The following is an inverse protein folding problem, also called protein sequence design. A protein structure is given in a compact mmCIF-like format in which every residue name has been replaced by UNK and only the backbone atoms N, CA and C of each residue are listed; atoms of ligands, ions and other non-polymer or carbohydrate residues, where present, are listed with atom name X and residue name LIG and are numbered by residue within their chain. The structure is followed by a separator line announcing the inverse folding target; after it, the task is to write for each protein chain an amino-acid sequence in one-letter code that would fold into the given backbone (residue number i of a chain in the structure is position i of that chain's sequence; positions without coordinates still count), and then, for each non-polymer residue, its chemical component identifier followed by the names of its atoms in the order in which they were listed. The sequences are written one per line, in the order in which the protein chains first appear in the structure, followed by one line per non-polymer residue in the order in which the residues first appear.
data_IF_634092176733
#
_entry.id   IF_634092176733
#
_cell.length_a   1.000
_cell.length_b   1.000
_cell.length_c   1.000
_cell.angle_alpha   90.00
_cell.angle_beta   90.00
_cell.angle_gamma   90.00
#
_symmetry.space_group_name_H-M   'P 1'
#
loop_
_entity.id
_entity.type
_entity.pdbx_description
1 polymer ?
#
# COMPACT_ATOMS: atom_id res chain seq x y z
N UNK A 1 -25.96 -0.19 -24.03
CA UNK A 1 -24.92 -0.76 -23.05
C UNK A 1 -23.97 0.41 -22.91
N UNK A 2 -23.02 0.94 -22.12
CA UNK A 2 -21.67 1.79 -21.43
C UNK A 2 -21.30 0.54 -21.92
N UNK A 3 -20.49 0.95 -22.77
CA UNK A 3 -19.07 0.01 -23.06
C UNK A 3 -17.91 0.17 -22.01
N UNK A 4 -18.16 0.78 -20.92
CA UNK A 4 -17.50 1.10 -19.83
C UNK A 4 -17.54 0.31 -18.98
N UNK A 5 -18.86 0.15 -18.72
CA UNK A 5 -19.54 -0.94 -17.79
C UNK A 5 -18.76 -2.35 -17.22
N UNK A 6 -18.27 -3.03 -18.41
CA UNK A 6 -17.59 -3.56 -18.29
C UNK A 6 -16.05 -3.70 -17.72
N UNK A 7 -15.64 -2.85 -17.95
CA UNK A 7 -14.04 -2.22 -17.51
C UNK A 7 -14.50 -1.91 -15.92
N UNK A 8 -15.34 -1.19 -15.64
CA UNK A 8 -16.11 -0.86 -14.36
C UNK A 8 -16.22 -2.08 -13.41
N UNK A 9 -16.71 -3.43 -14.25
CA UNK A 9 -16.88 -4.35 -13.53
C UNK A 9 -15.65 -5.39 -13.18
N UNK A 10 -14.65 -5.59 -14.56
CA UNK A 10 -13.29 -5.45 -14.07
C UNK A 10 -12.45 -4.72 -12.72
N UNK A 11 -12.54 -3.55 -13.11
CA UNK A 11 -11.85 -3.28 -12.14
C UNK A 11 -11.94 -3.63 -10.50
N UNK A 12 -13.78 -3.58 -10.11
CA UNK A 12 -14.20 -3.73 -9.40
C UNK A 12 -13.62 -5.35 -8.94
N UNK A 13 -14.07 -6.26 -9.87
CA UNK A 13 -13.29 -7.57 -9.54
C UNK A 13 -12.13 -7.61 -9.26
N UNK A 14 -10.96 -6.73 -9.92
CA UNK A 14 -9.74 -6.91 -9.42
C UNK A 14 -9.29 -6.45 -8.00
N UNK A 15 -10.12 -5.50 -7.21
CA UNK A 15 -10.26 -4.96 -5.77
C UNK A 15 -10.77 -6.14 -4.97
N UNK A 16 -11.64 -6.59 -5.29
CA UNK A 16 -12.41 -7.84 -4.44
C UNK A 16 -11.33 -8.72 -4.43
N UNK A 17 -10.11 -9.35 -6.01
CA UNK A 17 -9.46 -9.98 -5.57
C UNK A 17 -7.98 -9.47 -4.92
N UNK A 18 -7.69 -8.35 -4.83
CA UNK A 18 -6.87 -7.72 -3.59
C UNK A 18 -7.48 -7.90 -2.18
N UNK A 19 -8.63 -7.85 -1.92
CA UNK A 19 -9.24 -7.30 -0.26
C UNK A 19 -8.81 -9.45 -0.16
N UNK A 20 -9.51 -10.24 -0.73
CA UNK A 20 -8.98 -11.80 -0.40
C UNK A 20 -7.55 -12.19 -1.05
N UNK A 21 -6.54 -11.57 -1.53
CA UNK A 21 -5.15 -12.25 -1.15
C UNK A 21 -4.38 -11.20 0.13
N UNK A 22 -4.97 -10.17 0.15
CA UNK A 22 -4.96 -9.62 1.67
C UNK A 22 -5.01 -10.12 2.77
N UNK A 23 -6.41 -11.03 2.74
CA UNK A 23 -7.15 -11.47 3.61
C UNK A 23 -6.35 -12.96 3.97
N UNK A 24 -5.93 -13.79 2.40
CA UNK A 24 -4.88 -14.75 3.01
C UNK A 24 -3.86 -14.25 3.55
N UNK A 25 -3.23 -13.03 3.41
CA UNK A 25 -1.68 -12.72 3.62
C UNK A 25 -1.69 -12.86 5.28
N UNK A 26 -2.73 -11.86 6.21
CA UNK A 26 -3.36 -12.16 7.31
C UNK A 26 -3.69 -13.09 7.95
N UNK A 27 -4.74 -14.01 7.37
CA UNK A 27 -4.89 -15.81 7.47
C UNK A 27 -3.40 -16.32 8.04
N UNK A 28 -2.49 -16.21 7.04
CA UNK A 28 -1.26 -16.66 7.06
C UNK A 28 -0.35 -16.50 8.66
N UNK A 29 -0.73 -15.20 9.13
CA UNK A 29 -0.31 -14.61 10.19
C UNK A 29 -1.24 -15.39 11.30
N UNK A 30 -2.61 -14.72 11.28
CA UNK A 30 -2.97 -15.20 12.53
C UNK A 30 -3.90 -15.97 12.11
N UNK A 31 -4.70 -16.65 13.57
CA UNK A 31 -5.49 -18.18 13.50
C UNK A 31 -7.07 -17.02 14.27
N UNK A 32 -6.39 -16.52 15.57
CA UNK A 32 -7.31 -15.91 15.61
C UNK A 32 -8.60 -14.94 14.92
N UNK A 33 -10.01 -15.41 14.59
CA UNK A 33 -10.93 -14.60 14.10
C UNK A 33 -11.34 -12.67 14.14
N UNK A 34 -11.28 -12.96 15.58
CA UNK A 34 -11.39 -11.26 15.93
C UNK A 34 -10.18 -10.73 15.22
N UNK A 35 -9.05 -11.18 14.87
CA UNK A 35 -7.89 -10.27 13.96
C UNK A 35 -8.31 -10.66 12.94
N UNK A 36 -8.76 -11.69 12.01
CA UNK A 36 -8.79 -11.65 10.43
C UNK A 36 -9.53 -11.20 10.62
N UNK A 37 -11.29 -10.71 10.87
CA UNK A 37 -11.94 -10.09 10.77
C UNK A 37 -12.16 -8.81 10.70
N UNK A 38 -11.11 -8.32 11.80
CA UNK A 38 -11.07 -6.76 11.82
C UNK A 38 -9.78 -6.14 10.43
N UNK A 39 -8.51 -7.32 10.21
CA UNK A 39 -7.82 -7.01 9.23
C UNK A 39 -8.05 -7.13 8.23
N UNK A 40 -10.00 -8.25 7.45
CA UNK A 40 -10.07 -7.56 6.48
C UNK A 40 -11.08 -6.68 6.42
N UNK A 41 -11.89 -6.58 7.01
CA UNK A 41 -12.31 -4.58 7.02
C UNK A 41 -11.44 -4.03 7.29
N UNK A 42 -10.53 -3.52 7.42
CA UNK A 42 -9.32 -2.16 6.96
C UNK A 42 -9.10 -2.76 5.39
N UNK A 43 -8.84 -3.46 5.24
CA UNK A 43 -9.06 -3.49 3.44
C UNK A 43 -9.76 -3.18 3.13
N UNK A 44 -11.23 -3.93 3.13
CA UNK A 44 -12.08 -3.40 2.41
C UNK A 44 -13.16 -2.07 2.65
N UNK A 45 -12.53 -1.30 3.78
CA UNK A 45 -13.10 -0.13 4.08
C UNK A 45 -12.19 1.05 4.18
N UNK A 46 -10.79 0.61 3.86
CA UNK A 46 -10.08 1.90 3.62
C UNK A 46 -10.23 2.99 2.44
N UNK A 47 -10.38 4.26 3.06
CA UNK A 47 -11.08 5.15 2.23
C UNK A 47 -10.49 4.88 0.73
N UNK A 48 -9.27 5.12 0.83
CA UNK A 48 -8.85 5.03 -1.01
C UNK A 48 -9.25 3.67 -1.42
N UNK A 49 -9.05 2.72 -1.23
CA UNK A 49 -10.14 1.17 -2.03
C UNK A 49 -10.50 1.46 -2.47
N UNK A 50 -11.52 2.71 -1.62
CA UNK A 50 -13.21 2.93 -1.73
C UNK A 50 -13.22 3.49 -3.42
N UNK A 51 -12.38 4.87 -3.51
CA UNK A 51 -11.81 5.44 -5.18
C UNK A 51 -11.27 4.48 -5.59
N UNK A 52 -10.92 3.84 -5.63
CA UNK A 52 -9.82 3.25 -6.45
C UNK A 52 -11.10 2.00 -7.58
N UNK A 53 -11.73 1.28 -6.26
CA UNK A 53 -12.71 0.25 -6.72
C UNK A 53 -13.67 0.94 -8.31
N UNK A 54 -14.26 2.18 -8.26
CA UNK A 54 -14.53 2.49 -9.43
C UNK A 54 -14.29 3.00 -10.40
N UNK A 55 -12.83 3.19 -10.32
CA UNK A 55 -12.14 3.90 -11.62
C UNK A 55 -11.45 2.92 -12.48
N UNK A 56 -11.57 3.10 -13.64
CA UNK A 56 -10.79 2.91 -14.77
C UNK A 56 -9.59 3.10 -14.96
N UNK A 57 -8.55 2.00 -15.12
CA UNK A 57 -7.09 2.09 -14.88
C UNK A 57 -6.23 0.82 -14.81
N UNK A 58 -5.06 1.01 -14.82
CA UNK A 58 -4.03 -0.14 -14.46
C UNK A 58 -4.06 -0.46 -12.80
N UNK A 59 -4.63 0.66 -12.16
CA UNK A 59 -4.36 0.51 -10.80
C UNK A 59 -5.01 -0.84 -10.00
N UNK A 60 -6.24 -1.00 -10.36
CA UNK A 60 -6.94 -2.26 -9.85
C UNK A 60 -6.15 -3.72 -10.37
N UNK A 61 -6.01 -3.96 -11.36
CA UNK A 61 -5.10 -4.81 -12.01
C UNK A 61 -4.22 -4.93 -10.86
N UNK A 62 -3.06 -3.80 -11.17
CA UNK A 62 -2.15 -3.69 -10.49
C UNK A 62 -2.12 -4.40 -9.08
N UNK A 63 -2.96 -3.69 -8.40
CA UNK A 63 -2.96 -4.41 -6.88
C UNK A 63 -3.53 -5.87 -6.13
N UNK A 64 -4.19 -5.89 -7.21
CA UNK A 64 -4.20 -7.29 -7.44
C UNK A 64 -3.53 -8.43 -7.55
N UNK A 65 -2.27 -8.03 -8.55
CA UNK A 65 -1.03 -8.79 -8.67
C UNK A 65 0.00 -8.45 -7.71
N UNK A 66 -0.20 -7.41 -7.20
CA UNK A 66 0.91 -7.26 -6.56
C UNK A 66 0.13 -8.05 -4.94
N UNK A 67 -1.32 -8.02 -4.68
CA UNK A 67 -1.84 -8.59 -3.15
C UNK A 67 -1.71 -10.45 -3.66
N UNK A 68 -1.43 -10.57 -4.70
CA UNK A 68 -0.71 -12.48 -5.18
C UNK A 68 0.33 -12.36 -4.75
N UNK A 69 1.00 -11.69 -5.80
CA UNK A 69 2.63 -11.41 -5.53
C UNK A 69 2.89 -11.56 -3.85
N UNK A 70 2.47 -10.74 -3.25
CA UNK A 70 2.53 -10.87 -1.75
C UNK A 70 2.38 -11.76 -1.19
N UNK A 71 1.48 -12.30 -1.59
CA UNK A 71 0.94 -13.35 -0.58
C UNK A 71 1.89 -14.68 -0.99
N UNK A 72 1.63 -14.84 -2.45
CA UNK A 72 2.81 -16.21 -2.64
C UNK A 72 4.19 -16.02 -1.98
N UNK A 73 4.90 -14.88 -1.56
CA UNK A 73 6.17 -14.11 -1.25
C UNK A 73 6.06 -15.13 -0.08
N UNK A 74 4.81 -14.49 1.07
CA UNK A 74 4.69 -14.67 2.37
C UNK A 74 4.67 -16.00 2.47
N UNK A 75 3.65 -16.72 1.76
CA UNK A 75 3.35 -18.39 2.13
C UNK A 75 4.81 -19.16 1.76
N UNK A 76 5.89 -18.76 0.36
CA UNK A 76 6.94 -19.39 0.49
C UNK A 76 7.52 -18.83 1.52
N UNK A 77 7.72 -17.52 2.27
CA UNK A 77 8.52 -17.74 3.18
C UNK A 77 8.66 -17.88 4.68
N UNK A 78 6.98 -18.06 4.99
CA UNK A 78 6.37 -18.66 6.38
C UNK A 78 6.63 -20.62 5.95
N UNK A 79 5.80 -21.09 4.94
CA UNK A 79 5.27 -22.04 4.33
C UNK A 79 6.87 -23.21 3.97
N UNK A 80 7.76 -22.13 3.26
CA UNK A 80 8.79 -23.10 2.66
C UNK A 80 8.76 -23.84 1.61
N UNK A 81 7.30 -23.39 0.82
CA UNK A 81 7.09 -24.43 -0.37
C UNK A 81 7.68 -23.49 -1.36
N UNK A 82 8.46 -24.35 -2.31
CA UNK A 82 9.36 -23.68 -3.45
C UNK A 82 8.11 -23.15 -4.84
N UNK A 83 7.25 -23.68 -4.67
CA UNK A 83 6.08 -23.93 -5.83
C UNK A 83 5.76 -22.04 -5.61
N UNK A 84 5.37 -21.87 -4.48
CA UNK A 84 5.25 -20.48 -3.97
C UNK A 84 6.16 -19.40 -4.18
N UNK A 85 7.19 -19.50 -4.28
CA UNK A 85 8.15 -19.01 -5.11
C UNK A 85 8.50 -18.82 -6.25
N UNK A 86 8.36 -19.50 -6.74
CA UNK A 86 7.92 -19.43 -8.48
C UNK A 86 6.65 -18.61 -9.05
N UNK A 87 5.36 -19.24 -8.44
CA UNK A 87 3.90 -18.32 -8.52
C UNK A 87 4.27 -17.20 -7.79
N UNK A 88 4.87 -16.78 -6.96
CA UNK A 88 5.28 -15.08 -6.69
C UNK A 88 6.05 -14.17 -7.98
N UNK A 89 7.10 -14.98 -8.52
CA UNK A 89 7.81 -14.46 -9.64
C UNK A 89 7.16 -14.34 -10.63
N UNK A 90 5.98 -15.34 -11.22
CA UNK A 90 5.18 -14.98 -12.10
C UNK A 90 4.03 -13.67 -11.98
N UNK A 91 3.56 -13.84 -10.91
CA UNK A 91 2.62 -12.64 -10.37
C UNK A 91 3.61 -11.37 -10.31
N UNK A 92 4.93 -11.15 -10.16
CA UNK A 92 6.09 -10.09 -9.77
C UNK A 92 5.92 -9.56 -11.74
N UNK A 93 6.20 -10.42 -11.98
CA UNK A 93 6.38 -10.02 -13.98
C UNK A 93 5.05 -9.82 -14.30
N UNK A 94 4.01 -10.41 -14.00
CA UNK A 94 2.34 -10.13 -14.68
C UNK A 94 2.00 -8.15 -13.92
N UNK A 95 2.90 -8.20 -12.81
CA UNK A 95 1.98 -6.63 -12.42
C UNK A 95 3.26 -5.98 -12.60
N UNK A 96 4.30 -6.08 -13.15
CA UNK A 96 5.55 -4.97 -13.71
C UNK A 96 5.57 -5.31 -15.07
N UNK A 97 4.56 -6.18 -16.08
CA UNK A 97 3.80 -5.25 -17.14
C UNK A 97 2.71 -4.48 -17.28
N UNK A 98 2.02 -4.84 -16.10
CA UNK A 98 0.96 -3.98 -15.86
C UNK A 98 1.13 -2.48 -14.90
N UNK A 99 2.36 -2.41 -14.78
CA UNK A 99 2.98 -0.99 -14.27
C UNK A 99 4.14 -1.21 -13.37
N UNK A 100 4.80 -0.33 -14.01
CA UNK A 100 6.29 -0.46 -13.51
C UNK A 100 6.79 -0.55 -11.66
N UNK A 101 5.59 -0.31 -11.12
CA UNK A 101 5.31 -0.45 -9.59
C UNK A 101 5.29 -1.89 -9.25
N UNK A 102 5.28 -2.43 -10.28
CA UNK A 102 5.06 -4.35 -9.85
C UNK A 102 6.88 -4.46 -9.72
N UNK A 103 7.62 -3.81 -10.43
CA UNK A 103 9.35 -4.18 -9.62
C UNK A 103 9.24 -4.32 -8.46
N UNK A 104 8.56 -3.65 -7.11
CA UNK A 104 8.84 -3.83 -6.10
C UNK A 104 8.32 -5.34 -5.54
N UNK A 105 7.10 -6.05 -6.28
CA UNK A 105 7.44 -7.45 -5.88
C UNK A 105 8.70 -8.49 -6.19
N UNK A 106 9.55 -8.27 -7.50
CA UNK A 106 10.94 -8.09 -7.29
C UNK A 106 11.72 -7.92 -6.25
N UNK A 107 11.59 -6.80 -6.12
CA UNK A 107 12.46 -6.13 -5.11
C UNK A 107 12.18 -7.15 -3.84
N UNK A 108 11.28 -7.20 -3.55
CA UNK A 108 10.33 -7.73 -1.88
C UNK A 108 10.97 -9.10 -1.64
N UNK A 109 10.47 -9.79 -3.10
CA UNK A 109 11.33 -11.79 -3.48
C UNK A 109 12.66 -11.63 -3.35
N UNK A 110 13.44 -11.02 -4.17
CA UNK A 110 14.79 -10.93 -3.87
C UNK A 110 15.66 -10.18 -2.50
N UNK A 111 14.95 -9.39 -1.99
CA UNK A 111 15.69 -9.08 -0.62
C UNK A 111 14.98 -10.75 0.51
N UNK A 112 13.89 -10.65 0.00
CA UNK A 112 13.55 -12.25 0.91
C UNK A 112 14.63 -13.53 0.79
N UNK A 113 14.88 -13.46 -0.44
CA UNK A 113 15.85 -14.45 -0.95
C UNK A 113 17.20 -14.93 -0.53
N UNK A 114 17.56 -13.10 -0.36
CA UNK A 114 19.14 -13.24 0.06
C UNK A 114 19.46 -12.52 1.62
N UNK A 115 17.89 -12.40 2.01
CA UNK A 115 17.77 -11.85 3.63
C UNK A 115 19.20 -13.02 4.38
N UNK A 116 20.34 -11.89 5.32
CA UNK A 116 21.42 -12.89 5.68
C UNK A 116 20.95 -13.97 7.02
N UNK A 117 19.81 -13.09 7.75
CA UNK A 117 19.13 -13.78 9.12
C UNK A 117 18.93 -14.78 8.83
N UNK A 118 19.15 -16.13 8.80
CA UNK A 118 19.11 -17.60 8.41
C UNK A 118 17.16 -17.38 7.96
N UNK A 119 16.53 -18.67 7.89
CA UNK A 119 15.18 -18.72 7.09
C UNK A 119 15.13 -19.46 8.03
N UNK A 120 13.72 -19.51 7.86
CA UNK A 120 12.50 -19.74 9.33
C UNK A 120 13.02 -21.41 8.86
N UNK A 121 13.11 -22.19 9.82
CA UNK A 121 13.23 -23.58 9.99
C UNK A 121 12.56 -24.22 9.38
N UNK A 122 12.73 -25.33 7.91
CA UNK A 122 11.82 -25.88 7.76
C UNK A 122 11.87 -25.24 5.77
N UNK A 123 12.25 -24.22 5.68
CA UNK A 123 12.33 -23.35 4.65
C UNK A 123 13.27 -24.50 3.58
N UNK A 124 12.89 -24.68 2.17
CA UNK A 124 13.08 -25.56 1.30
C UNK A 124 13.92 -24.22 0.67
N UNK A 125 15.35 -24.49 0.79
CA UNK A 125 16.07 -23.42 -0.14
C UNK A 125 16.06 -23.57 -1.67
N UNK A 126 15.74 -22.05 -1.87
CA UNK A 126 15.72 -22.07 -3.38
C UNK A 126 17.16 -22.72 -4.53
N UNK A 127 16.56 -23.73 -5.69
CA UNK A 127 17.57 -23.69 -6.48
C UNK A 127 17.98 -22.95 -7.25
N UNK A 128 19.47 -22.95 -7.67
CA UNK A 128 20.33 -22.36 -8.89
C UNK A 128 19.04 -21.88 -9.76
N UNK A 129 18.42 -22.93 -10.25
CA UNK A 129 17.45 -23.06 -11.89
C UNK A 129 15.96 -21.94 -11.25
N UNK A 130 16.18 -21.88 -10.12
CA UNK A 130 14.91 -20.92 -9.21
C UNK A 130 14.98 -19.57 -9.66
N UNK A 131 16.33 -19.39 -9.25
CA UNK A 131 17.16 -17.62 -9.41
C UNK A 131 17.39 -17.13 -11.03
N UNK A 132 17.50 -18.28 -12.26
CA UNK A 132 17.72 -18.13 -13.17
C UNK A 132 16.35 -17.91 -14.24
N UNK A 133 15.33 -18.21 -13.18
CA UNK A 133 14.11 -18.42 -13.94
C UNK A 133 13.43 -16.82 -13.15
N UNK A 134 13.72 -16.94 -12.06
CA UNK A 134 13.16 -14.60 -11.41
C UNK A 134 14.17 -14.00 -11.92
N UNK A 135 15.46 -14.05 -12.68
CA UNK A 135 16.36 -13.18 -13.42
C UNK A 135 15.79 -13.45 -15.12
N UNK A 136 15.65 -14.22 -15.60
CA UNK A 136 14.76 -14.08 -16.85
C UNK A 136 13.68 -13.94 -16.58
N UNK A 137 12.36 -14.08 -15.89
CA UNK A 137 11.48 -13.22 -15.65
C UNK A 137 11.30 -11.76 -15.43
N UNK A 138 12.20 -11.47 -14.75
CA UNK A 138 12.82 -10.11 -14.49
C UNK A 138 13.02 -9.31 -15.44
N UNK A 139 14.18 -9.85 -16.32
CA UNK A 139 14.61 -9.06 -17.29
C UNK A 139 13.65 -8.94 -18.36
N UNK A 140 12.92 -10.15 -19.03
CA UNK A 140 11.85 -9.83 -19.96
C UNK A 140 10.89 -8.95 -19.31
N UNK A 141 10.09 -8.97 -17.93
CA UNK A 141 9.12 -7.50 -17.58
C UNK A 141 9.96 -6.03 -17.62
N UNK A 142 11.22 -6.02 -17.68
CA UNK A 142 11.76 -4.76 -17.85
C UNK A 142 12.18 -4.51 -18.97
N UNK A 143 12.10 -5.37 -19.89
CA UNK A 143 12.42 -5.62 -21.62
C UNK A 143 11.33 -5.01 -21.80
N UNK A 144 9.44 -5.61 -21.13
CA UNK A 144 8.54 -5.33 -22.14
C UNK A 144 7.86 -4.02 -21.63
N UNK A 145 8.21 -3.54 -20.43
CA UNK A 145 8.32 -2.54 -19.87
C UNK A 145 8.65 -1.00 -20.23
N UNK A 146 9.94 -1.47 -20.59
CA UNK A 146 10.58 -0.38 -20.85
C UNK A 146 11.20 0.08 -22.44
N UNK A 147 11.26 -0.97 -22.98
CA UNK A 147 11.37 -1.08 -24.43
C UNK A 147 10.38 -0.93 -25.22
N UNK A 148 9.32 -1.00 -24.57
CA UNK A 148 8.16 -0.75 -25.64
C UNK A 148 7.04 0.77 -24.40
N UNK A 149 7.51 1.63 -24.38
CA UNK A 149 7.16 2.91 -23.92
C UNK A 149 5.95 3.30 -24.47
N UNK A 150 4.76 3.47 -23.73
CA UNK A 150 3.35 3.18 -24.70
C UNK A 150 3.32 4.47 -25.02
N UNK A 151 4.07 5.47 -25.33
CA UNK A 151 3.50 6.86 -25.68
C UNK A 151 4.48 7.46 -26.66
N UNK A 152 5.27 6.83 -27.68
CA UNK A 152 5.52 7.78 -29.17
C UNK A 152 7.19 7.77 -28.49
N UNK A 153 8.25 8.07 -29.62
CA UNK A 153 9.28 8.89 -29.70
C UNK A 153 8.93 10.61 -28.97
N UNK A 154 9.40 10.61 -27.76
CA UNK A 154 9.44 12.36 -26.67
C UNK A 154 8.68 12.04 -25.40
N UNK A 155 8.49 10.57 -25.05
CA UNK A 155 8.29 10.61 -23.50
C UNK A 155 9.58 10.72 -22.74
N UNK A 156 9.43 11.91 -22.02
CA UNK A 156 10.97 12.57 -21.66
C UNK A 156 11.40 11.91 -20.38
N UNK A 157 10.26 11.16 -19.87
CA UNK A 157 10.52 10.23 -18.51
C UNK A 157 10.05 8.32 -18.92
N UNK A 158 10.92 7.75 -18.60
CA UNK A 158 10.76 6.37 -18.58
C UNK A 158 9.96 5.53 -17.18
N UNK A 159 9.60 6.20 -16.52
CA UNK A 159 8.86 6.10 -15.10
C UNK A 159 7.54 6.11 -15.14
N UNK A 160 7.20 7.61 -16.20
CA UNK A 160 5.60 7.92 -16.18
C UNK A 160 5.61 8.55 -17.70
N UNK A 161 4.94 7.56 -18.67
CA UNK A 161 4.87 8.08 -19.53
C UNK A 161 3.86 9.34 -20.18
N UNK A 162 3.27 9.81 -18.84
CA UNK A 162 2.43 10.87 -19.49
C UNK A 162 3.25 12.29 -18.43
N UNK A 163 4.44 12.36 -18.11
CA UNK A 163 5.13 13.15 -16.88
C UNK A 163 5.04 14.99 -18.06
N UNK A 164 5.19 14.70 -19.38
CA UNK A 164 5.71 15.85 -19.97
C UNK A 164 4.32 16.57 -20.28
N UNK A 165 3.50 16.22 -19.77
CA UNK A 165 2.17 16.65 -19.73
C UNK A 165 1.50 17.13 -18.41
N UNK A 166 2.37 17.29 -17.77
CA UNK A 166 1.92 17.60 -16.57
C UNK A 166 2.15 19.00 -16.40
N UNK A 167 1.14 20.32 -16.10
CA UNK A 167 0.82 21.47 -16.11
C UNK A 167 1.84 22.24 -15.00
N UNK A 168 2.95 23.17 -15.23
CA UNK A 168 3.86 23.92 -14.37
C UNK A 168 3.20 24.33 -12.75
N UNK A 169 1.87 24.07 -12.56
CA UNK A 169 1.33 25.20 -11.49
C UNK A 169 1.33 23.81 -10.43
N UNK A 170 1.72 22.51 -11.25
CA UNK A 170 1.30 21.35 -10.09
C UNK A 170 3.13 20.95 -9.30
N UNK A 171 3.82 21.72 -10.02
CA UNK A 171 5.47 21.44 -9.33
C UNK A 171 5.48 21.67 -8.13
N UNK A 172 6.04 20.81 -7.36
CA UNK A 172 6.32 21.53 -6.07
C UNK A 172 7.92 21.06 -5.19
N UNK A 173 7.94 22.11 -4.37
CA UNK A 173 9.17 22.19 -4.43
C UNK A 173 9.90 20.70 -3.61
N UNK A 174 11.30 20.66 -4.06
CA UNK A 174 12.09 19.33 -3.84
C UNK A 174 12.96 19.54 -2.57
N UNK A 175 12.85 20.23 -1.46
CA UNK A 175 13.52 20.78 -0.40
C UNK A 175 13.47 19.57 0.57
N UNK A 176 14.60 19.21 1.43
CA UNK A 176 14.84 18.31 2.18
C UNK A 176 13.71 18.60 3.70
N UNK A 177 13.36 19.68 3.62
CA UNK A 177 12.34 20.24 4.96
C UNK A 177 10.56 19.39 4.50
N UNK A 178 10.52 19.34 2.82
CA UNK A 178 9.08 19.07 2.27
C UNK A 178 9.00 17.68 2.60
N UNK A 179 10.11 16.63 3.06
CA UNK A 179 10.02 14.94 3.65
C UNK A 179 10.09 15.29 4.70
N UNK A 180 9.97 15.84 5.47
CA UNK A 180 10.28 15.58 7.22
C UNK A 180 9.46 16.36 8.05
N UNK A 181 9.31 17.57 7.69
CA UNK A 181 7.70 18.15 8.29
C UNK A 181 7.02 17.88 8.37
N UNK A 182 6.67 17.84 9.56
CA UNK A 182 4.67 17.15 9.61
C UNK A 182 4.32 18.61 11.12
N UNK A 183 3.14 18.82 10.40
CA UNK A 183 2.36 19.79 11.70
C UNK A 183 0.95 18.88 11.76
N UNK A 184 1.23 18.48 12.82
CA UNK A 184 -0.15 17.80 13.54
C UNK A 184 -1.29 18.42 13.38
N UNK A 185 -1.57 19.76 13.97
CA UNK A 185 -2.64 20.74 14.55
C UNK A 185 -3.08 20.60 12.42
N UNK A 186 -2.24 21.38 12.02
CA UNK A 186 -2.59 21.27 10.77
C UNK A 186 -3.38 20.34 9.98
N UNK A 187 -2.51 18.80 9.49
CA UNK A 187 -3.18 18.19 9.06
C UNK A 187 -4.77 17.85 10.08
N UNK A 188 -5.30 17.84 10.96
CA UNK A 188 -6.40 18.01 11.48
C UNK A 188 -7.45 19.11 11.11
N UNK A 189 -6.53 20.24 11.17
CA UNK A 189 -7.64 21.14 11.19
C UNK A 189 -7.88 21.68 9.08
N UNK A 190 -6.99 21.17 8.55
CA UNK A 190 -7.06 21.00 7.07
C UNK A 190 -7.76 19.87 6.71
N UNK A 191 -8.47 19.34 6.29
CA UNK A 191 -9.44 18.20 6.26
C UNK A 191 -8.83 17.47 4.78
N UNK A 192 -9.00 18.00 3.48
CA UNK A 192 -8.81 18.18 2.45
C UNK A 192 -6.92 18.67 1.67
N UNK A 193 -6.89 18.11 0.90
CA UNK A 193 -5.36 18.62 0.15
C UNK A 193 -5.79 18.62 -1.68
N UNK A 194 -5.81 20.05 -2.04
CA UNK A 194 -5.63 20.10 -3.24
C UNK A 194 -4.49 19.40 -3.99
N UNK A 195 -4.44 19.46 -5.13
CA UNK A 195 -3.15 19.22 -5.93
C UNK A 195 -2.60 20.36 -6.46
N UNK A 196 -3.02 21.39 -7.07
CA UNK A 196 -3.59 22.85 -7.61
C UNK A 196 -2.88 24.09 -6.76
N UNK A 197 -3.48 24.04 -5.44
CA UNK A 197 -3.60 25.19 -5.05
C UNK A 197 -3.21 24.72 -3.56
N UNK A 198 -2.73 25.50 -2.53
CA UNK A 198 -2.50 25.67 -1.20
C UNK A 198 -0.66 25.09 -0.51
N UNK A 199 -0.39 25.28 0.37
CA UNK A 199 0.66 24.74 1.17
C UNK A 199 1.22 23.32 1.63
N UNK A 200 -0.19 22.80 1.94
CA UNK A 200 -0.07 21.35 2.10
C UNK A 200 0.36 20.78 1.34
N UNK A 201 0.17 20.94 -0.07
CA UNK A 201 0.64 20.31 -1.12
C UNK A 201 2.46 20.00 -1.35
N UNK A 202 2.91 20.81 -0.58
CA UNK A 202 4.39 21.05 -0.35
C UNK A 202 4.86 19.83 0.24
N UNK A 203 4.05 19.82 1.21
CA UNK A 203 4.35 18.82 2.70
C UNK A 203 4.35 17.13 1.91
N UNK A 204 5.02 16.28 2.16
CA UNK A 204 4.70 14.63 1.61
C UNK A 204 4.47 13.79 2.08
N UNK A 205 4.49 14.33 3.55
CA UNK A 205 3.98 13.35 4.31
C UNK A 205 2.29 13.72 4.79
N UNK A 206 2.61 15.05 4.90
CA UNK A 206 0.77 15.43 4.99
C UNK A 206 -0.16 14.97 3.97
N UNK A 207 0.33 15.28 3.04
CA UNK A 207 -0.20 14.95 1.12
C UNK A 207 -0.35 13.62 0.77
N UNK A 208 0.28 12.66 1.54
CA UNK A 208 0.39 11.01 1.56
C UNK A 208 -0.57 10.72 2.55
N UNK A 209 -0.92 11.11 3.86
CA UNK A 209 -1.66 10.42 4.72
C UNK A 209 -3.28 11.45 3.88
N UNK A 210 -3.12 12.27 3.90
CA UNK A 210 -4.56 12.82 3.20
C UNK A 210 -5.19 12.55 1.78
N UNK A 211 -4.18 12.42 0.85
CA UNK A 211 -5.13 11.20 -0.31
C UNK A 211 -5.16 10.17 -0.05
N UNK A 212 -4.49 9.34 0.92
CA UNK A 212 -5.00 8.38 1.64
C UNK A 212 -6.46 8.11 2.22
N UNK A 213 -6.80 9.00 2.65
CA UNK A 213 -8.01 9.19 3.27
C UNK A 213 -9.22 9.63 2.40
N UNK A 214 -8.76 10.77 2.10
CA UNK A 214 -10.05 11.61 0.33
C UNK A 214 -9.73 11.66 -0.86
N UNK A 215 -8.23 10.92 -1.17
CA UNK A 215 -8.15 11.44 -2.27
C UNK A 215 -7.19 12.84 -2.52
N UNK A 216 -6.84 13.16 -4.18
CA UNK A 216 -6.83 15.12 -4.03
C UNK A 216 -8.04 15.37 -4.40
N UNK A 217 -9.32 15.32 -3.33
CA UNK A 217 -10.57 15.80 -3.75
C UNK A 217 -10.65 16.94 -2.83
N UNK A 218 -11.68 17.63 -3.08
CA UNK A 218 -12.12 18.92 -1.60
C UNK A 218 -13.41 18.43 -2.17
N UNK A 219 -14.06 18.14 -0.88
CA UNK A 219 -15.81 18.25 -0.76
C UNK A 219 -16.13 19.53 0.14
N UNK A 220 -17.66 19.23 0.43
CA UNK A 220 -18.57 20.20 0.66
C UNK A 220 -18.60 20.55 2.34
N UNK A 221 -19.24 21.68 3.22
CA UNK A 221 -18.98 22.09 4.31
C UNK A 221 -19.33 20.95 5.08
N UNK A 222 -20.36 20.12 4.80
CA UNK A 222 -21.11 19.03 5.44
C UNK A 222 -20.22 17.99 5.77
N UNK A 223 -19.36 17.92 5.05
CA UNK A 223 -18.11 16.62 5.45
C UNK A 223 -17.11 16.73 6.31
N UNK A 224 -16.07 18.39 6.20
CA UNK A 224 -15.48 18.78 6.52
C UNK A 224 -15.05 18.42 8.12
N UNK A 225 -16.79 17.85 9.17
CA UNK A 225 -16.37 17.92 10.70
C UNK A 225 -15.91 16.57 10.71
N UNK A 226 -16.52 15.56 9.72
CA UNK A 226 -16.10 14.31 9.92
C UNK A 226 -14.70 13.80 9.34
N UNK A 227 -14.33 14.82 8.01
CA UNK A 227 -13.04 14.17 7.66
C UNK A 227 -11.84 14.76 8.83
N UNK A 228 -12.41 16.21 9.41
CA UNK A 228 -11.19 16.33 10.42
C UNK A 228 -11.40 15.08 11.47
N UNK A 229 -12.55 14.81 12.06
CA UNK A 229 -12.40 13.62 12.63
C UNK A 229 -11.38 12.29 12.18
N UNK A 230 -11.61 12.21 11.43
CA UNK A 230 -11.08 10.77 10.87
C UNK A 230 -9.31 11.21 10.55
N UNK A 231 -9.17 12.19 10.04
CA UNK A 231 -8.01 12.74 10.42
C UNK A 231 -6.89 12.51 11.62
N UNK A 232 -7.58 13.28 12.92
CA UNK A 232 -7.11 13.01 14.38
C UNK A 232 -7.20 11.25 14.37
N UNK A 233 -8.08 10.46 13.92
CA UNK A 233 -8.08 9.24 14.14
C UNK A 233 -7.21 8.33 13.64
N UNK A 234 -6.89 8.92 12.44
CA UNK A 234 -5.36 8.43 11.45
C UNK A 234 -4.19 8.74 12.50
N UNK A 235 -4.51 10.18 13.05
CA UNK A 235 -2.48 9.86 13.65
C UNK A 235 -2.71 9.22 15.02
N UNK A 236 -4.21 9.03 16.13
CA UNK A 236 -4.14 7.88 17.30
C UNK A 236 -3.87 6.72 16.52
N UNK A 237 -3.99 6.07 15.55
CA UNK A 237 -3.93 4.72 14.65
C UNK A 237 -2.17 4.79 14.48
N UNK A 238 -1.86 5.26 13.80
CA UNK A 238 -0.15 5.81 13.62
C UNK A 238 0.39 5.95 14.87
N UNK A 239 0.08 6.52 16.25
CA UNK A 239 0.80 6.75 17.85
C UNK A 239 0.26 5.78 18.25
N UNK A 240 -0.40 4.98 17.79
CA UNK A 240 -0.92 3.41 18.21
C UNK A 240 0.22 2.23 18.19
N UNK A 241 0.19 2.02 16.22
CA UNK A 241 1.42 1.58 15.99
C UNK A 241 2.42 1.42 16.07
N UNK A 242 3.06 3.12 16.60
CA UNK A 242 4.44 3.52 16.86
C UNK A 242 4.54 2.90 18.31
N UNK A 243 3.53 3.10 19.41
CA UNK A 243 3.85 2.55 20.72
C UNK A 243 4.12 1.20 20.78
N UNK A 244 3.19 0.54 19.90
CA UNK A 244 3.04 -0.88 20.17
C UNK A 244 4.23 -1.14 19.35
N UNK A 245 5.42 -0.61 18.39
CA UNK A 245 6.41 -0.81 18.20
C UNK A 245 7.56 -0.55 19.11
N UNK A 246 7.35 0.76 19.65
CA UNK A 246 8.06 0.70 20.61
C UNK A 246 7.93 0.19 22.12
N UNK A 247 7.27 -0.27 22.45
CA UNK A 247 6.35 -1.20 23.69
C UNK A 247 7.27 -2.10 23.63
N UNK A 248 8.19 -2.89 22.95
CA UNK A 248 8.96 -4.01 22.72
C UNK A 248 7.88 -5.40 22.60
N UNK A 249 6.77 -5.33 22.01
CA UNK A 249 6.18 -6.34 21.60
C UNK A 249 7.14 -7.16 20.22
N UNK A 250 8.15 -8.00 20.84
CA UNK A 250 8.97 -8.78 19.74
C UNK A 250 8.42 -9.39 18.95
N UNK A 251 7.99 -8.63 17.82
CA UNK A 251 7.88 -8.72 16.76
C UNK A 251 8.86 -9.84 15.87
N UNK A 252 8.63 -11.00 15.74
CA UNK A 252 9.25 -11.90 15.48
C UNK A 252 9.61 -11.33 14.06
N UNK A 253 10.81 -10.10 14.15
CA UNK A 253 11.36 -9.63 12.40
C UNK A 253 11.60 -10.54 11.30
N UNK A 254 11.76 -11.78 12.17
CA UNK A 254 12.01 -12.55 10.98
C UNK A 254 10.63 -13.21 10.28
N UNK A 255 9.86 -13.46 11.26
CA UNK A 255 8.34 -14.16 10.50
C UNK A 255 8.53 -13.14 9.52
N UNK A 256 7.89 -11.76 10.01
CA UNK A 256 7.37 -11.22 9.36
C UNK A 256 8.14 -9.96 8.39
N UNK A 257 9.39 -10.55 8.21
CA UNK A 257 10.10 -9.93 6.94
C UNK A 257 9.60 -9.46 5.98
N UNK A 258 8.79 -10.82 4.76
CA UNK A 258 7.86 -10.00 3.65
C UNK A 258 7.05 -8.63 4.13
N UNK A 259 6.48 -8.56 5.18
CA UNK A 259 5.87 -7.56 5.40
C UNK A 259 6.14 -6.00 5.50
N UNK A 260 7.55 -6.48 6.27
CA UNK A 260 8.46 -4.90 6.59
C UNK A 260 9.36 -4.86 4.85
N UNK A 261 9.75 -5.56 4.66
CA UNK A 261 10.08 -5.59 3.11
C UNK A 261 8.96 -4.88 2.10
N UNK A 262 8.26 -5.38 2.15
CA UNK A 262 7.17 -4.88 1.18
C UNK A 262 6.65 -3.41 1.46
N UNK A 263 6.45 -3.19 3.03
CA UNK A 263 6.54 -1.74 3.43
C UNK A 263 7.28 -1.03 3.22
N UNK A 264 8.95 -1.57 3.14
CA UNK A 264 9.82 -0.14 3.13
C UNK A 264 10.34 -0.07 1.51
N UNK A 265 9.68 -1.06 0.51
CA UNK A 265 9.90 -0.86 -1.08
C UNK A 265 8.49 -0.03 -1.34
N UNK A 266 7.49 0.30 -0.76
CA UNK A 266 6.61 1.31 -1.48
C UNK A 266 6.92 2.58 -0.95
N UNK A 267 7.34 2.83 0.58
CA UNK A 267 7.22 4.03 1.20
C UNK A 267 9.14 4.79 0.74
N UNK A 268 9.94 3.65 0.40
CA UNK A 268 11.20 4.11 -0.47
C UNK A 268 10.62 4.37 -1.96
N UNK A 269 9.94 3.36 -2.87
CA UNK A 269 9.65 3.96 -4.09
C UNK A 269 8.68 5.36 -4.28
N UNK A 270 7.64 5.22 -3.27
CA UNK A 270 7.11 6.96 -2.98
C UNK A 270 8.17 8.02 -3.03
N UNK A 271 8.74 7.61 -1.77
CA UNK A 271 9.94 8.61 -1.89
C UNK A 271 10.92 9.28 -3.09
N UNK A 272 11.37 8.20 -3.78
CA UNK A 272 11.90 8.18 -4.67
C UNK A 272 11.33 8.68 -6.15
N UNK A 273 9.97 8.29 -6.30
CA UNK A 273 9.16 8.86 -7.60
C UNK A 273 8.89 10.38 -7.18
N UNK A 274 8.90 10.67 -6.27
CA UNK A 274 8.35 11.78 -5.30
C UNK A 274 9.79 12.92 -5.45
N UNK A 275 10.99 12.31 -5.06
CA UNK A 275 11.99 13.30 -5.23
C UNK A 275 12.24 13.41 -6.85
N UNK A 276 11.87 12.60 -7.67
CA UNK A 276 12.86 12.35 -9.68
C UNK A 276 11.41 13.52 -9.48
N UNK A 277 10.09 13.42 -9.83
CA UNK A 277 9.08 13.93 -10.41
C UNK A 277 8.13 14.64 -9.17
N UNK A 278 8.42 15.91 -9.08
CA UNK A 278 8.70 16.89 -8.13
C UNK A 278 6.58 17.28 -8.32
N UNK A 279 5.70 16.52 -8.71
CA UNK A 279 4.68 16.82 -9.04
C UNK A 279 3.38 16.38 -7.78
N UNK A 280 2.87 17.83 -7.07
CA UNK A 280 1.44 16.70 -6.26
C UNK A 280 0.64 15.65 -6.95
N UNK A 281 0.70 15.48 -7.80
CA UNK A 281 -0.34 14.37 -8.78
C UNK A 281 0.39 13.26 -8.47
N UNK A 282 1.92 12.75 -8.58
CA UNK A 282 2.71 11.98 -7.93
C UNK A 282 3.01 11.11 -6.76
N UNK A 283 2.21 12.07 -5.51
CA UNK A 283 1.79 11.88 -4.73
C UNK A 283 0.96 11.47 -3.92
N UNK A 284 0.38 10.59 -4.53
CA UNK A 284 -0.78 10.33 -4.85
C UNK A 284 -1.05 9.12 -3.88
N UNK A 285 -2.04 8.62 -3.79
CA UNK A 285 -2.42 7.37 -2.79
C UNK A 285 -1.84 5.60 -3.64
N UNK A 286 -1.22 6.31 -5.06
CA UNK A 286 -1.24 4.75 -5.71
C UNK A 286 -0.11 4.08 -5.04
N UNK A 287 0.63 4.01 -4.32
CA UNK A 287 1.56 3.10 -3.55
C UNK A 287 0.48 3.03 -2.06
N UNK A 288 -0.06 3.47 -1.40
CA UNK A 288 -0.69 3.16 -0.32
C UNK A 288 -1.85 2.31 -0.13
N UNK A 289 -2.53 1.54 -1.51
CA UNK A 289 -3.29 0.66 -1.40
C UNK A 289 -2.90 -0.48 -1.38
N UNK A 290 -1.30 -1.12 -2.02
CA UNK A 290 -1.16 -2.02 -1.79
C UNK A 290 -0.72 -2.00 -0.52
N UNK A 291 0.37 -0.98 0.31
CA UNK A 291 0.74 -0.85 1.56
C UNK A 291 -0.35 -0.83 2.59
N UNK A 292 -1.36 -1.05 2.39
CA UNK A 292 -2.52 -1.40 3.07
C UNK A 292 -2.28 -3.02 3.70
N UNK A 293 -2.01 -3.82 2.78
CA UNK A 293 -1.64 -5.56 3.14
C UNK A 293 -0.91 -5.46 4.52
N UNK A 294 0.10 -4.34 4.26
CA UNK A 294 1.67 -4.46 5.12
C UNK A 294 1.05 -3.66 6.58
N UNK A 295 0.44 -2.80 6.51
CA UNK A 295 0.02 -1.74 7.35
C UNK A 295 -0.98 -2.63 8.28
N UNK A 296 -1.81 -2.91 7.76
CA UNK A 296 -2.69 -3.84 8.00
C UNK A 296 -2.37 -5.34 9.05
N UNK A 297 -1.26 -5.71 8.64
CA UNK A 297 -0.89 -7.13 9.21
C UNK A 297 -0.02 -6.37 10.64
N UNK A 298 0.80 -5.42 10.36
CA UNK A 298 1.24 -4.96 11.54
C UNK A 298 0.59 -3.57 12.81
N UNK A 299 -0.92 -3.57 12.29
CA UNK A 299 -1.57 -3.24 13.02
C UNK A 299 -2.41 -3.91 13.75
N UNK A 300 -2.86 -5.10 13.21
CA UNK A 300 -3.30 -6.74 13.67
C UNK A 300 -2.54 -7.34 14.35
N UNK A 301 -1.08 -7.27 14.49
CA UNK A 301 0.03 -8.12 14.99
C UNK A 301 0.18 -7.08 16.37
N UNK A 302 -0.16 -5.54 15.97
CA UNK A 302 -0.25 -4.87 17.55
C UNK A 302 -0.72 -5.41 18.34
N UNK A 303 -2.07 -5.10 17.93
CA UNK A 303 -3.49 -5.60 18.71
C UNK A 303 -3.13 -6.76 19.54
N UNK A 304 -2.97 -8.15 18.90
CA UNK A 304 -2.68 -9.34 18.65
C UNK A 304 -1.45 -9.33 19.99
N UNK A 305 -0.52 -8.76 19.99
CA UNK A 305 1.00 -8.83 20.61
C UNK A 305 0.29 -8.61 22.15
N UNK A 306 -1.01 -7.08 22.04
CA UNK A 306 -1.09 -6.90 23.53
C UNK A 306 -1.95 -7.55 24.00
N UNK A 307 -3.19 -8.35 23.66
CA UNK A 307 -3.50 -10.07 23.72
C UNK A 307 -2.42 -10.51 24.46
N UNK A 308 -1.84 -10.93 23.37
CA UNK A 308 -0.83 -11.72 24.08
C UNK A 308 -0.13 -11.82 25.46
N UNK A 309 -0.12 -10.46 25.60
CA UNK A 309 0.90 -10.11 26.73
C UNK A 309 0.06 -9.71 27.83
N UNK A 310 -1.28 -10.35 27.82
CA UNK A 310 -2.04 -9.82 28.62
C UNK A 310 -2.33 -8.42 29.03
N UNK A 311 -2.58 -7.57 28.07
CA UNK A 311 -2.72 -6.51 27.67
C UNK A 311 -4.21 -5.91 27.20
N UNK A 312 -4.87 -6.37 27.57
CA UNK A 312 -6.22 -6.35 27.17
C UNK A 312 -7.20 -4.99 26.84
N UNK A 313 -6.83 -4.40 27.93
CA UNK A 313 -7.22 -3.01 27.48
C UNK A 313 -6.23 -2.36 26.50
N UNK A 314 -5.02 -2.33 26.18
CA UNK A 314 -4.81 -1.87 24.73
C UNK A 314 -5.08 -2.22 23.73
N UNK A 315 -4.92 -3.84 23.93
CA UNK A 315 -6.01 -4.76 22.63
C UNK A 315 -7.11 -3.73 21.90
N UNK A 316 -7.83 -3.83 23.41
CA UNK A 316 -9.12 -3.44 22.54
C UNK A 316 -9.28 -1.37 22.61
N UNK A 317 -8.18 -0.65 23.46
CA UNK A 317 -8.19 0.77 22.31
C UNK A 317 -8.09 0.48 20.82
N UNK A 318 -6.85 -0.44 20.25
CA UNK A 318 -6.55 -0.52 19.03
C UNK A 318 -7.70 -1.15 17.89
N UNK A 319 -8.29 -2.07 18.96
CA UNK A 319 -9.94 -2.30 18.06
C UNK A 319 -10.87 -1.46 18.18
N UNK A 320 -11.35 -0.71 18.99
CA UNK A 320 -11.96 0.60 19.02
C UNK A 320 -11.63 1.53 17.62
N UNK A 321 -10.57 2.25 17.72
CA UNK A 321 -9.87 3.53 17.49
C UNK A 321 -10.14 2.64 15.95
N UNK A 322 -9.73 1.53 15.57
CA UNK A 322 -10.02 1.25 14.06
C UNK A 322 -10.99 1.03 13.80
N UNK A 323 -12.54 0.32 14.62
CA UNK A 323 -13.84 0.06 13.80
C UNK A 323 -14.10 1.62 13.72
N UNK A 324 -14.29 2.58 14.70
CA UNK A 324 -14.84 3.49 14.96
C UNK A 324 -14.02 4.32 13.83
N UNK A 325 -12.81 4.29 12.85
CA UNK A 325 -12.33 4.89 11.97
C UNK A 325 -13.00 4.43 10.70
N UNK A 326 -13.14 2.72 10.47
CA UNK A 326 -13.46 2.28 9.19
C UNK A 326 -15.29 2.77 9.51
N UNK A 327 -16.02 2.90 10.42
CA UNK A 327 -17.39 3.21 10.85
C UNK A 327 -17.14 4.93 9.93
N UNK A 328 -16.39 5.83 10.41
CA UNK A 328 -16.40 6.90 10.01
C UNK A 328 -16.07 7.10 8.61
N UNK A 329 -15.32 6.18 8.22
CA UNK A 329 -14.81 5.98 6.23
C UNK A 329 -15.81 5.41 5.66
N UNK A 330 -16.64 4.90 6.14
CA UNK A 330 -18.13 4.33 5.40
C UNK A 330 -19.23 5.49 5.71
N UNK A 331 -18.88 6.20 6.72
CA UNK A 331 -20.26 7.30 6.51
C UNK A 331 -19.84 8.17 5.69
N UNK A 332 -18.85 8.88 5.58
CA UNK A 332 -18.22 9.82 5.02
C UNK A 332 -18.24 9.56 3.49
N UNK A 333 -17.85 8.53 2.95
CA UNK A 333 -18.38 7.90 1.56
C UNK A 333 -19.72 7.93 1.02
N UNK A 334 -20.60 7.52 1.92
CA UNK A 334 -21.67 7.73 1.82
C UNK A 334 -22.43 8.67 1.49
N UNK A 335 -22.00 9.95 2.24
CA UNK A 335 -22.43 11.29 1.85
C UNK A 335 -21.89 12.24 0.69
N UNK A 336 -20.60 11.37 0.95
CA UNK A 336 -20.00 12.19 -0.34
C UNK A 336 -20.51 11.74 -1.63
N UNK A 337 -20.81 10.64 -1.73
CA UNK A 337 -21.23 9.69 -3.17
C UNK A 337 -22.93 10.43 -3.70
#
# INVERSE_FOLDING_TARGET
MNPFFLLQLFSLACMAGFIIAGTLVIRLFFSDPLLVVLGTLVLSLWPSGIVHAGRIGNEPMLYFLYGLGLLFICRWWVLGERRDFLVASVFAFLATICKATGLLVFAVLIACTYWPFGALPGRQPTKKIDQVVVAFLLVAACSITFLHPPFGPGGDDWLIGNSSQLVPEIMVGNKPVNFVRFNPVHFVTEPFVDSGDGASRHNVIHYLLKTSMFGAFAFTSESDGIAKVMSFMLLMILLYLLLSVIGRQRLSMTRFLPIYLSLAALVAAFFFVRYRLPTSANSDFRFIVPATISLTVLYVTAIGGHFAANRSAYAWIGVALMSAFLGLSSFFWLLAA
#
